data_IF_365053177930
#
_entry.id   IF_365053177930
#
_cell.length_a   1.000
_cell.length_b   1.000
_cell.length_c   1.000
_cell.angle_alpha   90.00
_cell.angle_beta   90.00
_cell.angle_gamma   90.00
#
_symmetry.space_group_name_H-M   'P 1'
#
loop_
_entity.id
_entity.type
_entity.pdbx_description
1 polymer ?
#
# COMPACT_ATOMS: atom_id res chain seq x y z
N UNK A 1 -9.53 16.23 18.42
CA UNK A 1 -11.17 16.19 19.03
C UNK A 1 -11.63 14.92 17.89
N UNK A 2 -12.13 14.07 18.78
CA UNK A 2 -12.48 12.89 17.86
C UNK A 2 -13.89 13.21 16.95
N UNK A 3 -13.91 13.62 15.75
CA UNK A 3 -14.93 13.52 14.98
C UNK A 3 -15.64 12.02 15.11
N UNK A 4 -16.67 11.69 15.94
CA UNK A 4 -17.71 10.99 15.76
C UNK A 4 -17.96 10.98 14.70
N UNK A 5 -18.10 9.65 14.38
CA UNK A 5 -18.84 9.23 13.46
C UNK A 5 -20.30 9.53 12.81
N UNK A 6 -20.80 10.33 12.14
CA UNK A 6 -22.31 10.99 12.12
C UNK A 6 -22.99 9.33 12.58
N UNK A 7 -23.73 9.66 13.44
CA UNK A 7 -24.67 8.21 14.11
C UNK A 7 -25.32 7.62 12.80
N UNK A 8 -25.20 6.40 12.79
CA UNK A 8 -26.07 5.94 11.83
C UNK A 8 -27.52 6.11 12.67
N UNK A 9 -28.59 6.32 11.77
CA UNK A 9 -29.98 6.48 11.36
C UNK A 9 -30.03 5.00 12.07
N UNK A 10 -31.41 4.55 12.85
CA UNK A 10 -31.82 3.92 13.22
C UNK A 10 -33.49 3.41 12.87
N UNK A 11 -33.77 2.51 12.16
CA UNK A 11 -35.31 2.76 12.75
C UNK A 11 -35.91 1.45 12.36
N UNK A 12 -37.54 1.02 13.49
CA UNK A 12 -38.12 0.07 13.34
C UNK A 12 -39.35 -0.35 12.37
N UNK A 13 -39.18 -1.01 11.60
CA UNK A 13 -40.11 -1.55 10.49
C UNK A 13 -41.80 -1.74 11.36
N UNK A 14 -42.20 -0.62 10.86
CA UNK A 14 -43.64 -0.70 11.62
C UNK A 14 -44.75 -2.22 10.71
N UNK A 15 -44.48 -1.71 9.52
CA UNK A 15 -45.50 -2.48 8.43
C UNK A 15 -44.52 -3.44 7.46
N UNK A 16 -45.23 -4.68 7.05
CA UNK A 16 -44.67 -5.08 6.00
C UNK A 16 -44.41 -4.46 4.95
N UNK A 17 -43.09 -4.61 3.94
CA UNK A 17 -42.87 -3.65 2.76
C UNK A 17 -41.37 -4.48 2.42
N UNK A 18 -40.95 -3.79 1.48
CA UNK A 18 -39.07 -4.08 0.99
C UNK A 18 -38.91 -2.86 1.17
N UNK A 19 -37.30 -3.03 1.44
CA UNK A 19 -36.37 -2.17 1.41
C UNK A 19 -36.26 -0.94 0.89
N UNK A 20 -36.33 -0.68 -0.49
CA UNK A 20 -36.32 0.97 -0.94
C UNK A 20 -37.78 1.63 -0.72
N UNK A 21 -38.53 0.91 -0.73
CA UNK A 21 -39.86 1.95 -0.72
C UNK A 21 -40.06 2.41 0.83
N UNK A 22 -39.71 1.33 1.85
CA UNK A 22 -39.27 1.91 3.35
C UNK A 22 -37.71 2.57 3.27
N UNK A 23 -36.63 2.92 2.72
CA UNK A 23 -35.68 4.01 3.06
C UNK A 23 -36.10 5.23 2.07
N UNK A 24 -37.00 5.08 1.38
CA UNK A 24 -37.59 6.71 0.75
C UNK A 24 -38.51 7.55 1.77
N UNK A 25 -39.10 6.19 2.30
CA UNK A 25 -40.29 7.21 3.65
C UNK A 25 -39.24 7.27 4.65
N UNK A 26 -38.37 6.69 5.52
CA UNK A 26 -37.71 6.65 6.56
C UNK A 26 -36.42 7.79 6.20
N UNK A 27 -36.25 8.50 4.92
CA UNK A 27 -34.98 9.65 4.68
C UNK A 27 -35.96 10.43 3.86
N UNK A 28 -37.32 10.97 3.90
CA UNK A 28 -37.80 12.03 3.26
C UNK A 28 -37.02 12.98 2.38
N UNK A 29 -37.42 13.12 1.28
CA UNK A 29 -36.26 14.34 0.37
C UNK A 29 -35.51 13.57 -0.06
N UNK A 30 -34.96 12.49 0.20
CA UNK A 30 -33.60 11.89 -0.53
C UNK A 30 -34.11 11.02 -1.80
N UNK A 31 -33.06 11.44 -2.85
CA UNK A 31 -33.47 10.86 -4.40
C UNK A 31 -33.05 9.32 -4.53
N UNK A 32 -33.61 9.00 -5.30
CA UNK A 32 -33.88 7.55 -5.38
C UNK A 32 -32.40 6.62 -5.86
N UNK A 33 -31.45 7.81 -6.45
CA UNK A 33 -30.23 7.14 -6.97
C UNK A 33 -29.77 7.49 -5.89
N UNK A 34 -29.53 8.53 -4.78
CA UNK A 34 -28.90 8.71 -3.83
C UNK A 34 -29.16 7.32 -2.72
N UNK A 35 -30.47 6.53 -2.64
CA UNK A 35 -30.59 5.62 -2.04
C UNK A 35 -30.21 4.19 -2.66
N UNK A 36 -29.95 4.06 -3.75
CA UNK A 36 -29.34 2.97 -4.56
C UNK A 36 -28.03 3.06 -4.06
N UNK A 37 -27.01 4.26 -4.36
CA UNK A 37 -25.57 4.44 -4.26
C UNK A 37 -25.36 3.90 -2.41
N UNK A 38 -26.72 3.93 -1.54
CA UNK A 38 -25.93 3.70 -0.32
C UNK A 38 -26.20 2.26 0.14
N UNK A 39 -27.27 1.95 -0.34
CA UNK A 39 -27.43 0.33 -0.95
C UNK A 39 -25.99 -0.60 -1.50
N UNK A 40 -25.95 0.15 -2.43
CA UNK A 40 -24.99 -0.70 -3.26
C UNK A 40 -23.42 -0.30 -2.74
N UNK A 41 -23.00 0.64 -2.31
CA UNK A 41 -22.35 0.73 -1.32
C UNK A 41 -22.20 -0.19 0.48
N UNK A 42 -23.12 -0.28 0.78
CA UNK A 42 -23.01 -1.43 1.96
C UNK A 42 -23.88 -0.44 2.93
N UNK A 43 -24.16 0.55 2.65
CA UNK A 43 -24.20 1.39 3.74
C UNK A 43 -26.03 1.49 5.05
N UNK A 44 -26.10 -0.14 4.17
CA UNK A 44 -27.64 0.14 5.35
C UNK A 44 -27.63 -1.61 5.45
N UNK A 45 -28.06 -2.25 6.84
CA UNK A 45 -27.97 -2.76 7.47
C UNK A 45 -29.06 -3.30 8.18
N UNK A 46 -29.70 -4.39 8.17
CA UNK A 46 -31.08 -5.05 8.16
C UNK A 46 -30.53 -6.42 9.19
N UNK A 47 -31.32 -6.23 10.62
CA UNK A 47 -30.75 -6.71 11.79
C UNK A 47 -29.42 -7.40 11.89
N UNK A 48 -28.68 -6.02 12.07
CA UNK A 48 -26.86 -6.37 11.42
C UNK A 48 -26.18 -6.84 10.57
N UNK A 49 -26.71 -7.38 9.30
CA UNK A 49 -26.60 -7.82 8.28
C UNK A 49 -26.81 -6.97 7.23
N UNK A 50 -25.50 -6.88 6.37
CA UNK A 50 -25.23 -6.02 5.10
C UNK A 50 -26.24 -6.32 4.18
N UNK A 51 -27.50 -5.69 3.91
CA UNK A 51 -27.94 -5.39 2.33
C UNK A 51 -27.96 -4.65 1.87
N UNK A 52 -27.63 -5.67 0.29
CA UNK A 52 -27.74 -4.88 -0.68
C UNK A 52 -28.97 -4.57 -1.88
N UNK A 53 -29.51 -5.72 -1.76
CA UNK A 53 -30.79 -5.84 -2.91
C UNK A 53 -32.19 -4.56 -2.60
N UNK A 54 -32.52 -4.04 -3.50
CA UNK A 54 -33.09 -3.38 -3.50
C UNK A 54 -34.81 -3.50 -2.69
N UNK A 55 -35.31 -4.52 -3.65
CA UNK A 55 -36.28 -5.26 -3.33
C UNK A 55 -36.08 -6.54 -1.46
N UNK A 56 -35.17 -6.16 -1.18
CA UNK A 56 -35.11 -7.33 0.34
C UNK A 56 -36.60 -7.12 0.73
N UNK A 57 -36.86 -8.00 1.59
CA UNK A 57 -38.76 -8.39 2.10
C UNK A 57 -38.00 -7.65 3.87
N UNK A 58 -39.19 -6.96 4.37
CA UNK A 58 -38.53 -6.50 5.39
C UNK A 58 -40.16 -6.52 6.16
N UNK A 59 -40.15 -7.28 7.32
CA UNK A 59 -40.86 -7.75 8.64
C UNK A 59 -40.94 -6.98 9.70
N UNK A 60 -42.08 -6.57 10.16
CA UNK A 60 -42.51 -5.54 11.32
C UNK A 60 -41.61 -6.23 12.57
N UNK A 61 -40.57 -5.15 12.88
CA UNK A 61 -40.01 -5.30 14.13
C UNK A 61 -38.38 -5.68 14.04
N UNK A 62 -38.51 -5.85 12.70
CA UNK A 62 -36.97 -5.44 11.67
C UNK A 62 -35.88 -4.23 12.01
N UNK A 63 -34.94 -4.29 12.05
CA UNK A 63 -34.14 -3.21 12.55
C UNK A 63 -33.35 -2.25 11.07
N UNK A 64 -33.20 -1.20 10.77
CA UNK A 64 -33.11 -1.09 9.40
C UNK A 64 -31.82 0.66 9.77
N UNK A 65 -30.75 -0.24 10.00
CA UNK A 65 -29.84 0.68 10.17
C UNK A 65 -28.87 1.37 8.96
N UNK A 66 -29.12 2.44 8.68
CA UNK A 66 -28.41 3.62 7.46
C UNK A 66 -27.52 4.52 8.13
N UNK A 67 -26.31 3.99 7.51
CA UNK A 67 -24.82 4.83 7.40
C UNK A 67 -25.17 5.62 6.72
N UNK A 68 -24.95 6.83 7.27
CA UNK A 68 -24.83 8.49 6.84
C UNK A 68 -23.68 8.71 5.84
N UNK A 69 -22.47 7.83 6.05
CA UNK A 69 -21.13 7.79 5.28
C UNK A 69 -21.62 7.37 3.74
N UNK A 70 -21.29 8.28 3.18
CA UNK A 70 -21.16 7.96 1.83
C UNK A 70 -20.33 6.60 1.55
N UNK A 71 -21.14 5.92 0.72
CA UNK A 71 -20.47 4.54 0.55
C UNK A 71 -18.86 4.41 -0.03
N UNK A 72 -18.20 3.84 0.39
CA UNK A 72 -16.57 4.31 -0.17
C UNK A 72 -16.83 3.43 -1.24
N UNK A 73 -16.53 4.59 -2.20
CA UNK A 73 -16.05 3.70 -3.70
C UNK A 73 -14.92 3.22 -3.51
N UNK A 74 -14.94 1.88 -4.00
CA UNK A 74 -14.21 0.93 -4.12
C UNK A 74 -12.92 1.33 -4.31
N UNK A 75 -11.58 1.57 -4.13
CA UNK A 75 -10.62 1.72 -4.72
C UNK A 75 -10.53 0.24 -5.72
N UNK A 76 -10.64 0.09 -6.87
CA UNK A 76 -10.54 -0.47 -8.13
C UNK A 76 -9.17 -0.70 -9.02
N UNK A 77 -8.81 -1.04 -8.67
CA UNK A 77 -7.37 -1.51 -9.63
C UNK A 77 -6.98 -2.79 -9.65
N UNK A 78 -6.16 -3.10 -10.58
CA UNK A 78 -5.77 -4.12 -10.95
C UNK A 78 -3.84 -3.89 -10.29
N UNK A 79 -3.73 -2.84 -10.17
CA UNK A 79 -1.61 -2.12 -10.02
C UNK A 79 -1.78 -1.75 -8.53
N UNK A 80 -2.86 -1.59 -7.39
CA UNK A 80 -2.65 -1.70 -6.64
C UNK A 80 -3.97 -2.13 -5.64
N UNK A 81 -3.57 -2.77 -4.12
CA UNK A 81 -4.95 -2.83 -3.37
C UNK A 81 -4.90 -1.79 -2.29
N UNK A 82 -5.99 -1.52 -1.45
CA UNK A 82 -5.87 -0.68 -0.37
C UNK A 82 -6.08 -1.44 1.11
N UNK A 83 -5.07 -1.03 1.72
CA UNK A 83 -4.50 -1.64 3.10
C UNK A 83 -5.22 -0.85 4.25
N UNK A 84 -4.93 0.48 4.02
CA UNK A 84 -5.40 0.87 5.32
C UNK A 84 -5.91 2.68 4.45
N UNK A 85 -6.74 3.37 5.13
CA UNK A 85 -7.40 4.99 5.01
C UNK A 85 -8.33 5.69 6.14
N UNK A 86 -7.63 6.60 6.57
CA UNK A 86 -8.17 7.69 7.12
C UNK A 86 -8.10 8.88 6.57
N UNK A 87 -8.47 10.29 7.19
CA UNK A 87 -8.33 11.40 6.99
C UNK A 87 -7.26 11.88 6.21
N UNK A 88 -6.28 11.47 6.90
CA UNK A 88 -4.84 12.40 6.46
C UNK A 88 -3.93 11.09 5.77
N UNK A 89 -3.89 10.08 5.92
CA UNK A 89 -2.76 8.70 5.05
C UNK A 89 -4.09 7.88 4.43
N UNK A 90 -2.63 7.04 3.19
CA UNK A 90 -3.75 5.90 2.77
C UNK A 90 -2.43 5.03 2.37
N UNK A 91 -2.12 4.29 2.91
CA UNK A 91 -1.36 3.06 2.61
C UNK A 91 -1.90 1.75 1.47
N UNK A 92 -1.22 1.60 0.96
CA UNK A 92 -1.53 0.58 -0.34
C UNK A 92 -0.77 -0.40 -0.31
N UNK A 93 -0.64 -1.45 -1.66
CA UNK A 93 -0.12 -2.27 -1.50
C UNK A 93 -0.06 -2.33 -3.14
N UNK A 94 1.65 -1.99 -3.65
CA UNK A 94 1.45 -1.80 -5.21
C UNK A 94 1.99 -3.05 -6.19
N UNK A 95 1.88 -3.39 -6.79
CA UNK A 95 1.96 -4.29 -8.06
C UNK A 95 3.17 -3.88 -8.58
N UNK A 96 4.21 -4.64 -9.14
CA UNK A 96 5.12 -4.83 -10.07
C UNK A 96 4.89 -3.73 -11.18
N UNK A 97 5.85 -2.92 -11.71
CA UNK A 97 5.92 -2.50 -13.12
C UNK A 97 4.98 -1.50 -13.03
N UNK A 98 4.40 -0.80 -11.93
CA UNK A 98 3.98 0.85 -12.09
C UNK A 98 4.62 1.42 -11.17
N UNK A 99 5.10 2.60 -11.41
CA UNK A 99 5.31 4.42 -11.15
C UNK A 99 4.87 4.20 -9.58
N UNK A 100 5.37 4.83 -8.52
CA UNK A 100 4.88 5.39 -7.52
C UNK A 100 4.41 6.62 -8.01
N UNK A 101 5.48 7.65 -8.53
CA UNK A 101 4.68 8.60 -9.08
C UNK A 101 5.29 8.91 -10.50
N UNK A 102 5.26 9.70 -11.05
CA UNK A 102 5.63 10.06 -12.57
C UNK A 102 5.43 11.46 -12.53
N UNK A 103 6.74 12.08 -13.42
CA UNK A 103 7.26 13.36 -13.78
C UNK A 103 6.19 14.21 -13.99
N UNK A 104 5.21 13.78 -15.06
CA UNK A 104 4.13 14.16 -15.55
C UNK A 104 2.47 13.24 -14.69
N UNK A 105 1.54 14.37 -14.89
CA UNK A 105 0.35 13.79 -14.31
C UNK A 105 -0.49 13.15 -15.56
N UNK A 106 0.31 13.37 -16.61
CA UNK A 106 -0.54 12.23 -17.86
C UNK A 106 0.20 10.71 -17.71
N UNK A 107 1.06 10.53 -17.19
CA UNK A 107 1.83 9.20 -16.87
C UNK A 107 1.16 8.85 -15.94
N UNK A 108 0.87 7.12 -16.21
CA UNK A 108 0.48 6.09 -15.80
C UNK A 108 1.16 5.76 -14.49
N UNK A 109 0.47 6.07 -13.15
CA UNK A 109 1.32 6.02 -12.00
C UNK A 109 0.58 5.41 -10.55
N UNK A 110 0.73 4.68 -9.69
CA UNK A 110 -0.15 4.81 -8.65
C UNK A 110 -0.52 6.68 -8.00
N UNK A 111 0.36 7.33 -7.77
CA UNK A 111 -0.18 8.40 -7.47
C UNK A 111 -1.66 9.28 -8.53
N UNK A 112 -1.33 8.79 -9.74
CA UNK A 112 -2.57 9.35 -10.45
C UNK A 112 -3.69 8.60 -10.52
N UNK A 113 -3.92 7.64 -10.00
CA UNK A 113 -4.97 5.88 -9.74
C UNK A 113 -5.63 6.75 -8.36
N UNK A 114 -4.70 6.98 -7.21
CA UNK A 114 -5.23 7.51 -5.89
C UNK A 114 -5.49 8.85 -6.30
N UNK A 115 -5.48 9.48 -7.15
CA UNK A 115 -5.56 11.40 -7.79
C UNK A 115 -7.12 11.05 -7.80
N UNK A 116 -7.44 10.17 -8.94
CA UNK A 116 -8.80 9.61 -9.40
C UNK A 116 -9.71 9.27 -8.55
N UNK A 117 -8.95 8.48 -7.30
CA UNK A 117 -9.91 7.78 -6.34
C UNK A 117 -10.17 8.97 -5.69
N UNK A 118 -9.81 9.60 -4.67
CA UNK A 118 -10.22 10.60 -4.16
C UNK A 118 -10.79 11.92 -4.84
N UNK A 119 -10.42 11.93 -6.03
CA UNK A 119 -11.69 12.68 -7.15
C UNK A 119 -12.91 12.45 -6.80
N UNK A 120 -13.35 11.09 -6.76
CA UNK A 120 -14.41 10.58 -6.76
C UNK A 120 -15.19 10.45 -5.07
N UNK A 121 -13.88 10.22 -4.44
CA UNK A 121 -14.49 10.05 -2.68
C UNK A 121 -14.54 10.82 -2.07
N UNK A 122 -13.49 12.07 -1.95
CA UNK A 122 -12.79 13.20 -1.40
C UNK A 122 -12.34 14.22 -2.20
N UNK A 123 -13.53 14.93 -2.81
CA UNK A 123 -13.33 16.34 -3.77
C UNK A 123 -11.98 17.21 -3.01
N UNK A 124 -11.51 17.29 -2.14
CA UNK A 124 -10.53 18.26 -1.94
C UNK A 124 -8.96 17.36 -1.45
N UNK A 125 -8.79 16.36 -1.61
CA UNK A 125 -8.03 15.39 -1.21
C UNK A 125 -7.24 14.99 -2.48
N UNK A 126 -5.50 15.02 -2.31
CA UNK A 126 -5.16 14.54 -3.29
C UNK A 126 -3.86 13.59 -2.94
N UNK A 127 -3.08 12.84 -3.51
CA UNK A 127 -2.32 12.02 -3.38
C UNK A 127 -1.07 12.80 -3.28
N UNK A 128 -0.13 13.07 -2.04
CA UNK A 128 1.26 13.11 -1.60
C UNK A 128 1.81 12.33 -1.31
N UNK A 129 3.47 12.22 -2.56
CA UNK A 129 3.82 11.64 -1.96
C UNK A 129 5.50 11.67 -0.93
N UNK A 130 5.38 10.90 -0.31
CA UNK A 130 6.18 10.96 0.57
C UNK A 130 7.63 10.00 1.00
N UNK A 131 7.12 8.73 0.31
CA UNK A 131 8.37 8.12 0.04
C UNK A 131 7.84 7.60 -1.39
N UNK A 132 8.86 6.15 -2.13
CA UNK A 132 9.02 5.41 -3.39
C UNK A 132 8.96 4.12 -3.32
N UNK A 133 8.53 3.11 -4.36
CA UNK A 133 9.35 2.36 -4.16
C UNK A 133 9.68 2.56 -6.02
N UNK A 134 10.51 1.99 -6.40
CA UNK A 134 10.65 1.09 -7.96
C UNK A 134 9.56 1.11 -8.41
N UNK A 135 9.38 1.15 -10.19
CA UNK A 135 8.24 0.53 -10.84
C UNK A 135 8.68 -0.95 -10.93
N UNK A 136 9.84 -1.85 -10.67
CA UNK A 136 9.05 -3.29 -10.48
C UNK A 136 9.15 -3.33 -9.15
N UNK A 137 9.34 -3.13 -8.36
CA UNK A 137 9.21 -2.89 -6.70
C UNK A 137 7.65 -3.15 -5.94
N UNK A 138 7.31 -4.76 -5.77
CA UNK A 138 5.78 -4.23 -5.44
C UNK A 138 5.95 -4.13 -3.97
N UNK A 139 4.71 -4.09 -3.12
CA UNK A 139 4.77 -3.88 -1.79
C UNK A 139 4.16 -2.91 -1.12
N UNK A 140 4.05 -2.45 0.35
CA UNK A 140 3.38 -1.51 0.92
C UNK A 140 3.98 -0.06 0.26
N UNK A 141 3.23 1.14 0.70
CA UNK A 141 3.84 2.34 0.30
C UNK A 141 2.50 2.94 1.23
N UNK A 142 3.34 3.87 1.81
CA UNK A 142 1.98 4.88 2.26
C UNK A 142 2.01 6.60 1.35
N UNK A 143 0.93 7.24 1.13
CA UNK A 143 0.52 8.35 0.70
C UNK A 143 -0.05 9.26 1.77
N UNK A 144 0.51 10.58 1.76
CA UNK A 144 -0.68 11.79 2.52
C UNK A 144 -1.49 11.89 1.95
N UNK A 145 -2.71 12.28 2.35
CA UNK A 145 -4.22 12.54 1.72
C UNK A 145 -3.97 14.32 2.03
N UNK A 146 -2.94 15.19 2.92
CA UNK A 146 -3.37 16.07 2.93
C UNK A 146 -1.74 16.97 3.30
N UNK A 147 -1.43 18.16 2.91
CA UNK A 147 -0.49 18.86 2.68
C UNK A 147 0.56 19.01 4.16
N UNK A 148 -0.55 18.95 5.28
CA UNK A 148 0.40 18.62 7.03
C UNK A 148 0.92 17.72 7.22
N UNK A 149 0.07 16.39 6.99
CA UNK A 149 0.67 15.25 6.92
C UNK A 149 1.54 14.40 6.05
N UNK A 150 2.04 15.01 4.76
CA UNK A 150 3.00 15.26 3.91
C UNK A 150 4.20 15.93 4.58
N UNK A 151 4.04 16.91 4.85
CA UNK A 151 5.14 18.09 5.46
C UNK A 151 5.95 17.40 6.48
N UNK A 152 5.01 16.77 7.80
CA UNK A 152 5.22 16.05 8.87
C UNK A 152 6.06 14.97 8.33
N UNK A 153 5.63 14.22 7.40
CA UNK A 153 6.21 12.67 7.14
C UNK A 153 7.39 13.18 6.42
N UNK A 154 7.47 13.93 5.16
CA UNK A 154 8.93 14.24 4.31
C UNK A 154 10.54 14.45 5.68
N UNK A 155 9.48 15.47 6.62
CA UNK A 155 10.39 16.29 7.55
C UNK A 155 11.31 15.29 8.91
N UNK A 156 10.06 14.41 8.50
CA UNK A 156 10.19 13.33 9.98
C UNK A 156 10.52 11.71 10.18
N UNK A 157 10.84 11.65 8.12
CA UNK A 157 10.47 10.42 7.60
C UNK A 157 11.48 9.41 8.47
N UNK A 158 12.91 9.87 8.97
CA UNK A 158 13.62 8.97 9.82
C UNK A 158 13.55 8.81 11.25
N UNK A 159 12.76 9.53 11.72
CA UNK A 159 11.92 9.71 13.20
C UNK A 159 10.20 8.95 13.47
N UNK A 160 9.91 9.19 12.30
CA UNK A 160 8.18 8.40 12.35
C UNK A 160 8.21 7.12 11.96
N UNK A 161 9.54 6.64 10.74
CA UNK A 161 9.45 5.39 10.16
C UNK A 161 10.46 4.55 11.53
N UNK A 162 9.61 3.58 11.74
CA UNK A 162 10.39 2.88 12.76
C UNK A 162 10.78 1.47 12.14
N UNK A 163 10.18 0.75 11.30
CA UNK A 163 10.67 -0.74 10.55
C UNK A 163 10.07 -0.29 8.83
N UNK A 164 10.91 -0.72 8.08
CA UNK A 164 10.64 -1.24 6.87
C UNK A 164 11.52 -2.18 6.51
N UNK A 165 10.86 -3.38 6.17
CA UNK A 165 11.66 -4.54 5.45
C UNK A 165 11.14 -4.94 4.82
N UNK A 166 12.06 -5.53 3.56
CA UNK A 166 11.71 -6.19 2.27
C UNK A 166 12.38 -7.75 2.19
N UNK A 167 11.13 -8.31 1.57
CA UNK A 167 11.82 -9.82 0.97
C UNK A 167 12.57 -10.33 -0.47
N UNK A 168 13.45 -10.35 -1.06
CA UNK A 168 14.17 -10.61 -2.33
C UNK A 168 14.24 -11.94 -2.11
N UNK A 169 14.39 -12.60 -3.38
CA UNK A 169 14.87 -13.54 -3.99
C UNK A 169 16.24 -13.45 -4.99
N UNK A 170 17.43 -13.82 -4.27
CA UNK A 170 18.60 -14.03 -4.78
C UNK A 170 19.04 -14.96 -5.44
N UNK A 171 20.09 -14.26 -6.31
CA UNK A 171 20.39 -15.68 -7.28
C UNK A 171 21.61 -16.17 -6.77
N UNK A 172 21.70 -17.53 -6.33
CA UNK A 172 22.47 -18.18 -6.12
C UNK A 172 22.43 -18.35 -4.31
N UNK A 173 23.03 -18.85 -3.24
CA UNK A 173 23.11 -19.38 -1.72
C UNK A 173 24.19 -18.60 -1.24
N UNK A 174 23.38 -17.50 -0.27
CA UNK A 174 24.14 -16.85 0.64
C UNK A 174 24.56 -17.04 1.56
N UNK A 175 25.80 -17.22 1.61
CA UNK A 175 26.60 -18.38 2.76
C UNK A 175 26.42 -17.44 4.47
N UNK A 176 26.92 -16.16 4.27
CA UNK A 176 26.53 -15.33 5.22
C UNK A 176 24.73 -15.53 5.76
N UNK A 177 24.38 -15.91 7.44
CA UNK A 177 22.97 -16.23 6.91
C UNK A 177 22.39 -14.78 7.52
N UNK A 178 23.66 -13.80 8.34
CA UNK A 178 23.58 -12.31 8.40
C UNK A 178 24.11 -11.44 8.50
N UNK A 179 23.66 -10.06 7.56
CA UNK A 179 25.09 -9.04 8.07
C UNK A 179 24.42 -7.94 8.00
N UNK A 180 25.95 -6.72 7.82
CA UNK A 180 25.08 -5.31 7.30
C UNK A 180 26.12 -4.66 6.20
N UNK A 181 25.34 -4.52 5.21
CA UNK A 181 26.39 -3.46 4.16
C UNK A 181 26.19 -1.97 4.24
N UNK A 182 27.90 -1.44 4.15
CA UNK A 182 27.54 0.24 4.29
C UNK A 182 28.59 0.53 3.48
N UNK A 183 28.21 1.47 2.36
CA UNK A 183 28.72 2.41 1.31
C UNK A 183 28.26 3.35 1.02
N UNK A 184 28.94 4.23 0.17
CA UNK A 184 28.34 5.52 -0.54
C UNK A 184 27.40 4.77 -1.84
N UNK A 185 26.19 5.13 -2.23
CA UNK A 185 25.89 5.60 -3.08
C UNK A 185 25.48 6.49 -4.33
N UNK A 186 25.99 6.34 -5.38
CA UNK A 186 26.08 7.53 -6.30
C UNK A 186 25.62 7.09 -7.53
N UNK A 187 24.85 8.01 -8.89
CA UNK A 187 24.67 7.17 -9.97
C UNK A 187 25.57 7.90 -11.02
N UNK A 188 26.09 7.27 -11.55
CA UNK A 188 26.82 7.94 -12.92
C UNK A 188 25.82 8.31 -13.87
N UNK A 189 26.87 8.93 -15.41
CA UNK A 189 26.08 9.56 -16.28
C UNK A 189 25.05 9.28 -16.49
N UNK A 190 24.86 7.66 -16.82
CA UNK A 190 23.55 6.51 -17.39
C UNK A 190 22.65 6.61 -16.22
N UNK A 191 22.94 7.31 -15.22
CA UNK A 191 21.77 7.44 -13.95
C UNK A 191 21.70 5.70 -13.32
N UNK A 192 22.77 5.23 -13.40
CA UNK A 192 22.83 3.31 -12.79
C UNK A 192 23.65 3.75 -11.75
N UNK A 193 23.46 3.72 -10.46
CA UNK A 193 23.27 3.84 -8.98
C UNK A 193 24.54 2.52 -8.78
N UNK A 194 25.33 3.18 -8.98
CA UNK A 194 26.67 2.13 -8.29
C UNK A 194 27.20 3.00 -6.66
N UNK A 195 28.01 1.65 -6.10
CA UNK A 195 28.38 1.90 -4.56
C UNK A 195 29.96 2.10 -4.57
N UNK A 196 30.28 1.98 -3.24
CA UNK A 196 31.80 2.69 -3.16
C UNK A 196 32.04 2.70 -1.62
N UNK A 197 32.60 1.52 -1.20
CA UNK A 197 32.91 1.72 0.09
C UNK A 197 34.08 2.92 0.84
N UNK A 198 34.44 3.81 0.07
CA UNK A 198 34.73 5.02 0.80
C UNK A 198 34.10 6.11 0.19
N UNK A 199 34.06 7.65 0.53
CA UNK A 199 33.15 8.10 0.23
C UNK A 199 33.65 8.77 -1.45
N UNK A 200 32.70 8.83 -2.30
CA UNK A 200 33.32 9.37 -3.45
C UNK A 200 31.96 10.46 -4.05
N UNK A 201 31.65 11.47 -2.93
CA UNK A 201 30.31 11.90 -2.81
C UNK A 201 28.85 11.89 -3.23
N UNK A 202 29.12 10.41 -2.86
CA UNK A 202 27.26 9.86 -3.11
C UNK A 202 26.74 10.53 -1.36
N UNK A 203 25.81 9.19 -1.69
CA UNK A 203 24.99 8.82 -0.36
C UNK A 203 25.06 8.06 0.59
N UNK A 204 25.80 7.80 2.04
CA UNK A 204 25.66 6.89 2.78
C UNK A 204 24.33 6.19 2.58
N UNK A 205 24.42 4.72 2.76
CA UNK A 205 23.88 3.67 2.46
C UNK A 205 23.64 2.57 3.74
N UNK A 206 22.63 1.92 4.80
CA UNK A 206 23.15 1.09 5.31
C UNK A 206 21.82 0.16 5.12
N UNK A 207 22.07 -1.20 4.97
CA UNK A 207 21.00 -2.51 4.77
C UNK A 207 21.81 -3.00 5.61
N UNK A 208 20.54 -4.06 6.20
CA UNK A 208 20.66 -4.98 7.27
C UNK A 208 20.46 -6.34 6.42
N UNK A 209 20.97 -7.62 5.88
CA UNK A 209 20.01 -8.68 5.70
C UNK A 209 20.50 -9.96 6.41
N UNK A 210 18.87 -10.67 6.52
CA UNK A 210 19.18 -12.22 6.92
C UNK A 210 18.54 -13.13 5.95
N UNK A 211 19.52 -14.28 6.22
CA UNK A 211 18.92 -14.98 5.16
C UNK A 211 17.47 -16.39 5.75
N UNK A 212 16.47 -16.15 4.99
CA UNK A 212 15.29 -16.98 5.53
C UNK A 212 15.37 -18.30 5.27
N UNK A 213 15.22 -18.42 3.92
CA UNK A 213 14.90 -19.90 3.56
C UNK A 213 16.49 -19.44 2.17
N UNK A 214 17.03 -20.83 1.36
CA UNK A 214 17.57 -20.79 0.01
C UNK A 214 17.56 -22.80 -0.40
N UNK A 215 17.38 -22.67 -1.33
CA UNK A 215 17.66 -23.93 -2.12
C UNK A 215 18.76 -24.14 -2.47
N UNK A 216 19.16 -24.66 -3.52
CA UNK A 216 20.74 -25.16 -4.06
C UNK A 216 21.37 -24.07 -4.95
N UNK A 217 20.06 -23.00 -5.78
CA UNK A 217 20.35 -22.09 -6.33
C UNK A 217 19.85 -20.71 -6.38
N UNK A 218 19.24 -20.44 -4.94
CA UNK A 218 18.35 -18.94 -4.73
C UNK A 218 18.43 -18.88 -3.31
N UNK A 219 18.66 -17.90 -3.03
CA UNK A 219 18.09 -17.43 -1.21
C UNK A 219 17.35 -16.50 -1.45
N UNK A 220 16.50 -16.70 -0.95
CA UNK A 220 14.97 -16.15 0.23
C UNK A 220 15.89 -15.08 1.66
N UNK A 221 15.95 -14.17 0.88
CA UNK A 221 16.16 -12.86 1.51
C UNK A 221 15.64 -11.92 2.54
N UNK A 222 15.85 -11.47 3.88
CA UNK A 222 14.65 -9.86 4.23
C UNK A 222 15.96 -9.18 4.18
N UNK A 223 15.03 -7.95 4.11
CA UNK A 223 16.36 -7.17 4.34
C UNK A 223 15.52 -5.81 5.04
N UNK A 224 16.23 -4.89 5.72
CA UNK A 224 15.78 -4.29 6.72
C UNK A 224 16.63 -2.86 6.20
N UNK A 225 16.15 -1.88 5.80
CA UNK A 225 16.59 -0.72 5.47
C UNK A 225 16.52 0.55 6.90
N UNK A 226 18.05 0.86 7.30
CA UNK A 226 17.95 2.13 7.41
C UNK A 226 17.96 4.15 6.74
N UNK A 227 18.45 3.37 5.96
CA UNK A 227 18.02 4.54 4.86
C UNK A 227 17.58 4.28 3.85
N UNK A 228 17.57 4.88 2.69
CA UNK A 228 16.42 4.59 1.82
C UNK A 228 16.78 5.14 0.13
N UNK A 229 17.92 4.94 -0.33
CA UNK A 229 18.71 5.50 -1.64
C UNK A 229 17.59 4.84 -2.72
N UNK A 230 17.93 5.39 -4.01
CA UNK A 230 17.78 4.76 -5.29
C UNK A 230 18.60 3.46 -5.41
N UNK A 231 17.56 2.36 -5.64
CA UNK A 231 17.96 0.59 -5.80
C UNK A 231 18.89 0.38 -4.62
N UNK A 232 18.92 0.77 -3.57
CA UNK A 232 19.63 0.88 -2.34
C UNK A 232 19.94 -0.89 -2.63
N UNK A 233 18.67 -1.58 -2.42
CA UNK A 233 18.58 -2.94 -1.78
C UNK A 233 19.39 -4.10 -3.15
N UNK A 234 18.98 -3.69 -4.33
CA UNK A 234 19.42 -4.08 -5.51
C UNK A 234 20.84 -4.04 -5.88
N UNK A 235 21.50 -2.88 -5.33
CA UNK A 235 22.87 -2.93 -5.29
C UNK A 235 23.84 -3.16 -4.26
N UNK A 236 23.18 -3.45 -3.15
CA UNK A 236 24.01 -4.22 -1.83
C UNK A 236 24.27 -5.30 -2.32
N UNK A 237 22.34 -5.98 -2.73
CA UNK A 237 22.73 -7.70 -3.09
C UNK A 237 23.37 -7.73 -4.00
N UNK A 238 23.86 -7.07 -5.09
CA UNK A 238 25.02 -6.97 -6.30
C UNK A 238 26.32 -7.13 -5.10
N UNK A 239 26.56 -6.27 -4.24
CA UNK A 239 27.91 -5.85 -3.94
C UNK A 239 28.06 -7.35 -3.05
N UNK A 240 27.07 -7.86 -2.56
CA UNK A 240 26.66 -9.46 -2.19
C UNK A 240 27.31 -10.51 -2.71
N UNK A 241 27.19 -10.50 -3.78
CA UNK A 241 27.71 -10.89 -5.07
C UNK A 241 26.78 -11.70 -5.13
N UNK A 242 25.13 -11.68 -4.62
CA UNK A 242 24.05 -12.49 -4.99
C UNK A 242 22.72 -11.63 -5.21
N UNK A 243 22.86 -10.82 -6.66
CA UNK A 243 21.78 -10.17 -6.75
C UNK A 243 20.66 -10.71 -6.75
N UNK A 244 19.74 -9.76 -7.26
CA UNK A 244 18.08 -9.72 -6.89
C UNK A 244 17.34 -10.38 -7.97
N UNK A 245 17.29 -11.80 -8.29
CA UNK A 245 16.37 -12.20 -9.24
C UNK A 245 15.31 -11.64 -10.13
N UNK A 246 15.57 -11.51 -11.49
CA UNK A 246 14.74 -10.90 -12.25
C UNK A 246 15.28 -9.38 -12.31
N UNK A 247 16.11 -8.78 -11.86
CA UNK A 247 17.05 -7.66 -11.89
C UNK A 247 17.49 -7.31 -13.20
N UNK A 248 16.90 -6.91 -14.31
CA UNK A 248 17.49 -5.99 -15.36
C UNK A 248 18.37 -4.93 -15.64
N UNK A 249 18.84 -4.54 -14.55
CA UNK A 249 20.42 -3.87 -14.33
C UNK A 249 21.27 -4.16 -13.61
N UNK A 250 20.92 -4.55 -12.43
CA UNK A 250 21.84 -5.06 -11.15
C UNK A 250 22.04 -6.83 -11.45
N UNK A 251 21.09 -7.41 -11.66
CA UNK A 251 20.86 -9.09 -12.04
C UNK A 251 22.31 -9.42 -13.05
N UNK A 252 22.28 -10.93 -12.65
CA UNK A 252 22.98 -12.06 -13.84
C UNK A 252 22.65 -12.30 -14.97
N UNK A 253 21.02 -12.12 -14.91
CA UNK A 253 20.03 -12.53 -15.68
C UNK A 253 19.42 -13.81 -15.51
N UNK A 254 19.22 -14.23 -14.08
CA UNK A 254 18.42 -15.27 -13.50
C UNK A 254 17.57 -14.57 -13.24
N UNK A 255 16.10 -15.33 -13.96
CA UNK A 255 14.42 -14.74 -13.73
C UNK A 255 13.92 -15.75 -13.71
N UNK A 256 13.48 -16.29 -12.60
CA UNK A 256 12.77 -17.28 -12.12
C UNK A 256 11.13 -17.29 -12.28
N UNK A 257 10.85 -15.98 -11.87
CA UNK A 257 9.50 -15.74 -11.87
C UNK A 257 8.51 -14.02 -13.34
N UNK A 258 10.09 -14.06 -14.08
CA UNK A 258 9.44 -13.41 -15.00
C UNK A 258 9.50 -11.37 -14.41
N UNK A 259 9.88 -11.26 -13.53
CA UNK A 259 9.73 -9.95 -12.93
C UNK A 259 10.93 -9.73 -11.35
N UNK A 260 10.97 -8.09 -11.16
CA UNK A 260 12.06 -8.41 -9.89
C UNK A 260 11.34 -9.31 -8.75
N UNK A 261 12.39 -9.87 -8.37
CA UNK A 261 12.11 -10.45 -7.11
C UNK A 261 11.97 -9.62 -5.62
N UNK A 262 11.98 -8.45 -5.99
CA UNK A 262 11.63 -7.56 -4.74
C UNK A 262 10.58 -7.18 -4.35
N UNK A 263 9.93 -7.20 -2.58
CA UNK A 263 8.66 -7.07 -2.12
C UNK A 263 9.03 -5.93 -0.51
N UNK A 264 8.34 -4.83 -0.70
CA UNK A 264 7.82 -4.40 0.12
C UNK A 264 6.98 -5.01 1.04
N UNK A 265 7.28 -5.77 1.71
CA UNK A 265 6.43 -6.10 2.79
C UNK A 265 6.01 -5.93 3.82
N UNK A 266 6.71 -5.19 4.98
CA UNK A 266 6.78 -4.83 5.95
C UNK A 266 6.83 -2.90 6.27
N UNK A 267 5.70 -2.32 6.80
CA UNK A 267 6.34 -0.97 7.01
C UNK A 267 5.53 -0.37 8.62
N UNK A 268 6.26 -0.01 9.38
CA UNK A 268 5.79 0.38 10.72
C UNK A 268 6.11 1.98 10.81
N UNK A 269 5.17 2.46 11.29
CA UNK A 269 5.77 4.13 11.35
C UNK A 269 4.55 4.94 12.19
N UNK A 270 5.20 5.55 12.86
CA UNK A 270 4.10 6.30 13.72
C UNK A 270 3.02 7.64 12.72
N UNK A 271 1.75 7.28 12.90
CA UNK A 271 0.78 8.13 12.05
C UNK A 271 1.17 9.64 12.23
N UNK A 272 1.46 10.46 11.29
CA UNK A 272 1.88 12.10 11.58
C UNK A 272 0.64 12.55 12.49
N UNK A 273 -0.46 12.76 12.56
CA UNK A 273 -0.92 13.52 13.03
C UNK A 273 -1.58 13.10 14.65
N UNK A 274 -1.99 11.84 14.76
CA UNK A 274 -2.74 11.40 16.08
C UNK A 274 -1.33 10.49 16.80
N UNK A 275 0.03 10.62 16.15
CA UNK A 275 1.20 10.02 16.94
C UNK A 275 1.30 8.35 17.34
N UNK A 276 0.17 7.44 17.01
CA UNK A 276 -0.41 6.06 16.71
C UNK A 276 1.15 5.15 15.91
N UNK A 277 1.09 4.26 16.65
CA UNK A 277 2.20 3.50 16.51
C UNK A 277 1.42 2.50 14.90
N UNK A 278 1.21 2.88 13.85
CA UNK A 278 1.04 1.57 13.06
C UNK A 278 1.83 0.74 12.14
N UNK A 279 1.19 -0.51 12.36
CA UNK A 279 2.10 -1.88 11.86
C UNK A 279 1.20 -2.20 10.57
N UNK A 280 1.92 -2.49 9.67
CA UNK A 280 1.41 -3.07 8.37
C UNK A 280 2.12 -4.11 7.73
N UNK A 281 1.79 -5.41 7.56
CA UNK A 281 2.49 -6.77 6.54
C UNK A 281 1.73 -7.17 5.55
N UNK A 282 2.02 -7.62 4.87
CA UNK A 282 1.60 -8.52 3.57
C UNK A 282 2.29 -9.64 3.99
N UNK A 283 1.68 -10.80 3.03
CA UNK A 283 2.09 -11.86 3.13
C UNK A 283 3.47 -12.43 2.26
N UNK A 284 4.29 -12.64 2.06
CA UNK A 284 5.83 -13.26 0.51
C UNK A 284 4.80 -13.66 -0.02
N UNK A 285 5.13 -12.58 -1.68
CA UNK A 285 4.57 -13.13 -3.16
C UNK A 285 4.69 -14.51 -3.42
N UNK A 286 3.47 -15.25 -3.46
CA UNK A 286 3.94 -16.76 -3.50
C UNK A 286 4.98 -17.44 -4.44
N UNK A 287 4.84 -16.31 -5.42
CA UNK A 287 6.21 -16.84 -6.63
C UNK A 287 7.50 -16.83 -6.18
N UNK A 288 7.72 -16.34 -5.08
CA UNK A 288 9.19 -16.39 -4.42
C UNK A 288 9.34 -17.30 -3.46
N UNK A 289 8.18 -17.73 -3.13
CA UNK A 289 8.06 -19.26 -2.06
C UNK A 289 8.26 -20.07 -3.25
N UNK A 290 7.75 -20.06 -4.56
CA UNK A 290 7.84 -21.22 -5.10
C UNK A 290 9.27 -21.51 -6.32
N UNK A 291 9.97 -20.18 -6.31
CA UNK A 291 10.94 -19.93 -6.99
C UNK A 291 12.05 -20.77 -6.44
N UNK A 292 12.07 -21.01 -5.23
CA UNK A 292 13.06 -22.18 -3.81
C UNK A 292 12.76 -23.63 -4.13
N UNK A 293 11.65 -23.69 -5.02
CA UNK A 293 11.61 -25.25 -5.10
C UNK A 293 12.33 -26.03 -6.73
N UNK A 294 12.77 -24.65 -6.89
CA UNK A 294 13.23 -25.33 -8.56
C UNK A 294 14.54 -25.58 -8.14
#
# INVERSE_FOLDING_TARGET
>A
MRRLNKPSKTFIVKTETTLLPFLLEALGGTSRNRIKAILGGGGIKVDRAIVKQFDHPLQPGMRVEISQSKPKSELKSSHLRLVYEDEFIVVIDKSAGILSMAGSPHIFSVKTILDDYFAKTHKRCRAHVVHRLDRETSGLLVYAKTIEAEQILEHNWQRIVRDRRYVAVLSGVLETPSGTVRNWLKDNKAYVTYSSPTDNGGKFAVTHFRRLKHSETHTLAEFKLETGRKNQIRVHAQDLGHPVCGDTKYGNGDNPIGRLCLHAYRLDFYHPITGELLHFETPYPKPFLSALQK
#
